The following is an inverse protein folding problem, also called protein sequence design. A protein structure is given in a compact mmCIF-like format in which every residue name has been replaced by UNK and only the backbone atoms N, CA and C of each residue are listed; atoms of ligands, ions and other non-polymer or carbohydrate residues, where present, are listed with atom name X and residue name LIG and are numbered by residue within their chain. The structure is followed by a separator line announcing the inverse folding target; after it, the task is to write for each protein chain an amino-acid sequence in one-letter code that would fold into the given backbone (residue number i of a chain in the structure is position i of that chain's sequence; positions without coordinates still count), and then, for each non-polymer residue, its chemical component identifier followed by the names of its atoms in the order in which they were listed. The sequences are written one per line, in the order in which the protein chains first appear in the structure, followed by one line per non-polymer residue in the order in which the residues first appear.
data_IF_514520292022
#
_entry.id   IF_514520292022
#
_cell.length_a   1.000
_cell.length_b   1.000
_cell.length_c   1.000
_cell.angle_alpha   90.00
_cell.angle_beta   90.00
_cell.angle_gamma   90.00
#
_symmetry.space_group_name_H-M   'P 1'
#
loop_
_entity.id
_entity.type
_entity.pdbx_description
1 polymer ?
#
# COMPACT_ATOMS: atom_id res chain seq x y z
N UNK A 1 -3.84 5.94 -18.56
CA UNK A 1 -3.31 6.81 -17.46
C UNK A 1 -4.80 7.32 -16.58
N UNK A 2 -5.44 6.57 -15.02
CA UNK A 2 -6.48 7.01 -14.52
C UNK A 2 -6.24 8.13 -13.99
N UNK A 3 -7.04 9.12 -14.52
CA UNK A 3 -7.21 10.51 -13.68
C UNK A 3 -7.13 10.59 -12.37
N UNK A 4 -7.16 9.83 -11.59
CA UNK A 4 -6.96 9.85 -9.93
C UNK A 4 -5.39 9.43 -9.60
N UNK A 5 -4.65 9.06 -10.60
CA UNK A 5 -2.99 8.80 -10.46
C UNK A 5 -2.54 10.49 -9.52
N UNK A 6 -2.37 11.33 -10.08
CA UNK A 6 -2.32 12.86 -9.02
C UNK A 6 -2.64 12.53 -7.78
N UNK A 7 -3.69 12.47 -7.48
CA UNK A 7 -4.56 12.24 -6.19
C UNK A 7 -3.82 11.13 -5.19
N UNK A 8 -4.30 9.95 -5.59
CA UNK A 8 -3.63 8.52 -5.38
C UNK A 8 -1.97 9.43 -4.96
N UNK A 9 -1.15 9.98 -6.00
CA UNK A 9 0.05 10.26 -5.76
C UNK A 9 0.46 11.11 -4.20
N UNK A 10 -0.30 12.34 -4.51
CA UNK A 10 -0.81 13.06 -3.20
C UNK A 10 -1.02 12.25 -1.56
N UNK A 11 -1.96 11.59 -1.59
CA UNK A 11 -2.54 10.76 -0.59
C UNK A 11 -1.07 10.00 0.06
N UNK A 12 -0.53 8.96 -1.12
CA UNK A 12 0.80 8.52 -0.50
C UNK A 12 2.00 9.01 -0.40
N UNK A 13 1.89 10.13 -0.46
CA UNK A 13 3.23 11.36 0.30
C UNK A 13 2.67 12.22 1.80
N UNK A 14 1.35 12.19 1.85
CA UNK A 14 0.68 12.52 2.92
C UNK A 14 1.08 11.47 4.00
N UNK A 15 1.01 10.20 3.46
CA UNK A 15 1.36 9.36 5.12
C UNK A 15 2.64 8.54 4.72
N UNK A 16 3.43 9.42 4.14
CA UNK A 16 4.60 8.50 4.08
C UNK A 16 5.18 7.93 5.24
N UNK A 17 5.52 8.64 6.31
CA UNK A 17 5.83 8.43 7.58
C UNK A 17 5.56 7.53 8.07
N UNK A 18 4.33 6.76 7.47
CA UNK A 18 2.93 5.26 7.93
C UNK A 18 3.79 4.15 6.75
N UNK A 19 4.26 4.36 5.76
CA UNK A 19 4.62 3.47 4.56
C UNK A 19 6.03 2.98 5.00
N UNK A 20 6.39 1.99 5.66
CA UNK A 20 7.89 1.10 5.19
C UNK A 20 8.23 0.84 4.30
N UNK A 21 7.41 0.25 3.13
CA UNK A 21 7.86 0.15 1.68
C UNK A 21 6.30 0.12 1.03
N UNK A 22 6.80 -0.51 -0.52
CA UNK A 22 5.98 -0.46 -1.35
C UNK A 22 6.10 -1.12 -2.57
N UNK A 23 5.46 -1.28 -3.23
CA UNK A 23 6.13 -1.91 -4.82
C UNK A 23 5.10 -2.12 -5.33
N UNK A 24 4.79 -2.24 -6.80
CA UNK A 24 4.06 -2.36 -7.99
C UNK A 24 4.14 -3.68 -8.56
N UNK A 25 3.61 -4.23 -8.78
CA UNK A 25 3.74 -5.59 -9.70
C UNK A 25 2.84 -5.45 -10.79
N UNK A 26 3.49 -6.01 -11.60
CA UNK A 26 3.42 -5.73 -13.39
C UNK A 26 2.58 -6.86 -13.94
N UNK A 27 2.30 -6.93 -14.96
CA UNK A 27 1.64 -8.18 -16.18
C UNK A 27 2.66 -8.24 -17.20
N UNK A 28 2.62 -9.60 -17.96
CA UNK A 28 3.57 -9.64 -18.73
C UNK A 28 3.86 -8.52 -19.97
N UNK A 29 2.31 -7.20 -19.95
CA UNK A 29 2.75 -6.50 -21.14
C UNK A 29 2.89 -5.16 -19.81
N UNK A 30 3.66 -5.33 -18.99
CA UNK A 30 4.39 -4.69 -18.22
C UNK A 30 2.64 -3.27 -17.75
N UNK A 31 2.10 -3.78 -17.83
CA UNK A 31 0.87 -2.84 -16.89
C UNK A 31 0.61 -3.07 -15.44
N UNK A 32 0.34 -2.31 -14.68
CA UNK A 32 0.54 -2.99 -13.24
C UNK A 32 -0.90 -3.12 -13.00
N UNK A 33 -0.31 -4.40 -12.45
CA UNK A 33 -1.52 -4.94 -11.64
C UNK A 33 -2.03 -4.85 -10.41
N UNK A 34 -0.71 -5.14 -9.44
CA UNK A 34 -1.33 -4.88 -7.99
C UNK A 34 -0.13 -3.27 -7.66
N UNK A 35 -0.60 -3.15 -6.53
CA UNK A 35 -0.03 -1.92 -5.80
C UNK A 35 0.31 -3.19 -3.78
N UNK A 36 1.49 -3.03 -3.71
CA UNK A 36 1.61 -3.50 -2.59
C UNK A 36 1.90 -2.69 -1.55
N UNK A 37 2.28 -2.24 -0.38
CA UNK A 37 2.26 -1.38 0.52
C UNK A 37 2.64 -1.77 2.29
N UNK A 38 3.10 -1.88 2.51
CA UNK A 38 3.45 -2.28 4.40
C UNK A 38 3.56 -0.72 4.97
N UNK A 39 2.61 -0.69 5.54
CA UNK A 39 2.13 0.16 6.42
C UNK A 39 2.52 0.07 7.87
N UNK A 40 3.50 1.16 8.96
CA UNK A 40 3.21 0.59 10.32
C UNK A 40 2.19 1.66 11.36
N UNK A 41 1.24 0.74 11.57
CA UNK A 41 0.11 1.39 11.90
C UNK A 41 -0.10 0.17 13.75
N UNK A 42 -1.13 1.11 14.25
CA UNK A 42 -1.16 0.58 15.76
C UNK A 42 -2.15 -0.64 15.72
N UNK A 43 -2.93 -0.37 14.46
CA UNK A 43 -4.37 -0.80 14.52
C UNK A 43 -4.54 -1.59 13.25
N UNK A 44 -5.51 -2.76 13.06
CA UNK A 44 -6.13 -3.08 11.85
C UNK A 44 -6.85 -2.07 11.13
N UNK A 45 -7.92 -1.39 12.14
CA UNK A 45 -8.76 -0.03 11.73
C UNK A 45 -7.52 1.03 10.83
N UNK A 46 -6.63 1.49 11.34
CA UNK A 46 -6.08 1.96 10.54
C UNK A 46 -5.51 1.39 9.44
N UNK A 47 -5.02 0.76 9.12
CA UNK A 47 -4.37 -0.49 7.89
C UNK A 47 -5.86 -0.26 6.93
N UNK A 48 -7.07 -0.74 7.68
CA UNK A 48 -8.14 -0.68 7.03
C UNK A 48 -8.87 1.00 6.47
N UNK A 49 -8.58 1.94 7.06
CA UNK A 49 -8.96 3.58 6.45
C UNK A 49 -7.78 3.78 5.66
N UNK A 50 -7.18 3.61 5.98
CA UNK A 50 -5.62 3.96 4.63
C UNK A 50 -6.06 3.42 3.39
N UNK A 51 -6.39 2.23 3.15
CA UNK A 51 -6.95 1.48 2.25
C UNK A 51 -8.40 2.37 1.45
N UNK A 52 -9.05 2.53 2.67
CA UNK A 52 -10.40 3.05 2.21
C UNK A 52 -10.52 4.62 1.29
N UNK A 53 -9.73 5.31 1.92
CA UNK A 53 -9.16 6.58 1.98
C UNK A 53 -8.52 7.09 0.88
N UNK A 54 -7.69 5.80 0.27
CA UNK A 54 -7.00 5.85 -1.11
C UNK A 54 -7.83 6.57 -2.16
N UNK A 55 -7.56 7.58 -3.15
CA UNK A 55 -8.20 7.65 -4.40
C UNK A 55 -8.24 6.47 -4.87
N UNK A 56 -7.50 5.58 -5.07
CA UNK A 56 -7.69 4.19 -5.79
C UNK A 56 -8.80 3.39 -5.19
N UNK A 57 -9.34 3.77 -4.33
CA UNK A 57 -10.15 2.52 -3.23
C UNK A 57 -11.57 1.88 -4.33
N UNK A 58 -11.87 2.77 -5.50
CA UNK A 58 -13.11 2.13 -5.81
C UNK A 58 -12.39 1.46 -7.60
N UNK A 59 -11.05 1.58 -7.92
CA UNK A 59 -9.98 1.17 -8.81
C UNK A 59 -9.96 -0.52 -8.23
N UNK A 60 -9.44 -0.68 -6.98
CA UNK A 60 -9.45 -2.07 -6.63
C UNK A 60 -10.31 -2.87 -6.73
N UNK A 61 -10.19 -4.22 -7.26
CA UNK A 61 -10.79 -5.48 -7.48
C UNK A 61 -11.04 -5.89 -6.58
N UNK A 62 -9.55 -6.25 -5.16
CA UNK A 62 -9.47 -6.89 -4.66
C UNK A 62 -8.65 -6.58 -3.10
N UNK A 63 -8.90 -6.28 -2.31
CA UNK A 63 -8.12 -5.46 -1.09
C UNK A 63 -7.48 -6.73 -0.13
N UNK A 64 -6.54 -6.78 0.40
CA UNK A 64 -5.97 -7.49 1.12
C UNK A 64 -5.08 -7.08 2.17
N UNK A 65 -5.35 -7.36 3.28
CA UNK A 65 -4.49 -6.37 4.90
C UNK A 65 -4.34 -7.80 5.38
N UNK A 66 -3.11 -7.84 5.48
CA UNK A 66 -2.21 -9.24 6.64
C UNK A 66 -1.41 -8.38 7.45
N UNK A 67 -1.09 -8.97 8.46
CA UNK A 67 -0.36 -8.40 9.38
C UNK A 67 1.39 -8.89 9.21
N UNK A 68 2.04 -8.27 9.12
CA UNK A 68 3.45 -8.19 8.71
C UNK A 68 4.64 -8.25 9.42
N UNK A 69 5.11 -9.21 10.06
CA UNK A 69 6.41 -9.01 11.08
C UNK A 69 7.81 -8.66 10.01
N UNK A 70 8.50 -7.69 10.21
CA UNK A 70 9.84 -7.38 9.30
C UNK A 70 10.60 -7.84 10.25
N UNK A 71 11.81 -9.11 9.92
CA UNK A 71 12.79 -9.68 10.02
C UNK A 71 13.64 -8.66 10.10
N UNK A 72 14.16 -8.37 11.34
CA UNK A 72 15.76 -7.57 11.38
C UNK A 72 16.62 -8.48 11.26
N UNK A 73 17.74 -7.99 10.20
CA UNK A 73 19.16 -9.10 10.52
C UNK A 73 19.57 -9.24 11.86
N UNK A 74 19.92 -10.07 12.14
CA UNK A 74 21.47 -9.72 13.61
C UNK A 74 20.14 -9.65 14.90
N UNK A 75 18.83 -9.38 14.63
CA UNK A 75 18.00 -9.55 16.01
C UNK A 75 17.37 -11.30 16.63
N UNK A 76 17.34 -11.98 15.16
CA UNK A 76 16.84 -13.11 15.65
C UNK A 76 18.29 -14.19 15.10
N UNK A 77 18.69 -14.89 16.38
CA UNK A 77 19.28 -15.99 16.39
C UNK A 77 19.03 -17.58 15.99
#
# INVERSE_FOLDING_TARGET
MSSLRPQHRVYMRNHLEQIAFGGLAYDEDSDTTVICICLNVESDSEASDFVKDDPYWEVYKQVKIEKFKQMIPGVIT
#
